data_IF_592989940523
#
_entry.id   IF_592989940523
#
_cell.length_a   1.000
_cell.length_b   1.000
_cell.length_c   1.000
_cell.angle_alpha   90.00
_cell.angle_beta   90.00
_cell.angle_gamma   90.00
#
_symmetry.space_group_name_H-M   'P 1'
#
loop_
_entity.id
_entity.type
_entity.pdbx_description
1 polymer ?
#
# COMPACT_ATOMS: atom_id res chain seq x y z
N UNK A 1 29.79 -38.68 45.90
CA UNK A 1 30.15 -39.99 44.46
C UNK A 1 29.21 -38.86 43.82
N UNK A 2 29.84 -38.19 42.49
CA UNK A 2 29.27 -37.66 41.98
C UNK A 2 29.03 -38.37 40.85
N UNK A 3 28.11 -38.59 40.01
CA UNK A 3 27.80 -39.71 39.03
C UNK A 3 28.30 -38.81 37.88
N UNK A 4 28.93 -39.15 37.07
CA UNK A 4 29.22 -39.00 35.76
C UNK A 4 28.82 -39.09 34.86
N UNK A 5 27.76 -38.17 34.73
CA UNK A 5 26.98 -37.77 33.40
C UNK A 5 27.36 -38.19 31.82
N UNK A 6 27.52 -39.47 31.85
CA UNK A 6 27.63 -39.97 30.14
C UNK A 6 27.21 -39.03 29.21
N UNK A 7 27.72 -37.98 28.68
CA UNK A 7 27.39 -37.01 27.79
C UNK A 7 27.89 -37.99 26.33
N UNK A 8 26.57 -38.37 25.80
CA UNK A 8 26.61 -39.26 24.38
C UNK A 8 27.04 -38.04 23.43
N UNK A 9 28.01 -38.01 22.76
CA UNK A 9 27.98 -37.46 21.46
C UNK A 9 27.09 -37.75 20.51
N UNK A 10 26.73 -36.88 19.60
CA UNK A 10 26.19 -37.37 18.00
C UNK A 10 27.31 -37.94 16.99
N UNK A 11 26.72 -39.20 16.41
CA UNK A 11 27.49 -39.42 15.66
C UNK A 11 27.64 -38.31 14.34
N UNK A 12 28.58 -38.82 13.32
CA UNK A 12 28.79 -38.10 12.02
C UNK A 12 27.52 -38.40 10.85
N UNK A 13 26.70 -39.40 10.96
CA UNK A 13 25.85 -40.11 10.51
C UNK A 13 24.69 -39.46 10.82
N UNK A 14 24.22 -38.88 12.00
CA UNK A 14 23.47 -38.81 12.46
C UNK A 14 23.54 -36.99 11.88
N UNK A 15 24.59 -36.25 12.22
CA UNK A 15 24.61 -35.26 11.85
C UNK A 15 24.08 -34.80 9.93
N UNK A 16 25.03 -36.09 9.28
CA UNK A 16 24.73 -36.19 7.65
C UNK A 16 23.06 -35.97 7.32
N UNK A 17 22.62 -37.16 8.32
CA UNK A 17 21.10 -36.96 8.14
C UNK A 17 20.19 -35.86 8.26
N UNK A 18 20.41 -34.94 9.44
CA UNK A 18 19.71 -34.11 10.00
C UNK A 18 20.15 -32.73 8.74
N UNK A 19 21.25 -32.79 8.59
CA UNK A 19 21.24 -31.66 7.16
C UNK A 19 21.03 -32.22 6.00
N UNK A 20 20.28 -33.06 5.39
CA UNK A 20 19.84 -33.61 4.61
C UNK A 20 18.72 -33.65 4.54
N UNK A 21 17.70 -33.47 5.99
CA UNK A 21 16.73 -33.18 6.16
C UNK A 21 16.44 -31.58 5.59
N UNK A 22 17.37 -31.08 6.36
CA UNK A 22 17.09 -29.36 6.26
C UNK A 22 17.17 -28.99 4.88
N UNK A 23 18.09 -29.27 4.68
CA UNK A 23 18.36 -29.04 2.36
C UNK A 23 17.32 -29.59 1.98
N UNK A 24 15.97 -30.56 2.34
CA UNK A 24 14.88 -31.12 1.30
C UNK A 24 13.42 -30.16 2.11
N UNK A 25 13.89 -30.05 3.20
CA UNK A 25 12.69 -29.00 3.72
C UNK A 25 12.99 -27.48 3.12
N UNK A 26 14.16 -26.84 3.42
CA UNK A 26 14.47 -25.63 2.89
C UNK A 26 14.14 -25.52 1.41
N UNK A 27 14.47 -26.51 0.85
CA UNK A 27 14.04 -26.35 -0.67
C UNK A 27 12.78 -26.15 -0.86
N UNK A 28 11.55 -26.29 -0.02
CA UNK A 28 9.85 -25.85 -0.89
C UNK A 28 9.58 -25.27 0.35
N UNK A 29 10.11 -24.98 1.24
CA UNK A 29 9.63 -23.76 1.91
C UNK A 29 10.47 -22.44 1.64
N UNK A 30 10.80 -22.32 0.53
CA UNK A 30 11.27 -21.08 0.59
C UNK A 30 10.53 -20.36 -0.99
N UNK A 31 10.75 -21.20 -1.90
CA UNK A 31 9.16 -20.59 -2.49
C UNK A 31 7.75 -20.08 -1.90
N UNK A 32 7.60 -21.12 -1.55
CA UNK A 32 6.65 -20.73 -0.67
C UNK A 32 6.41 -19.36 0.27
N UNK A 33 7.55 -18.91 0.71
CA UNK A 33 7.78 -18.02 1.56
C UNK A 33 7.91 -16.70 0.76
N UNK A 34 8.76 -16.62 -0.68
CA UNK A 34 8.37 -15.80 -0.98
C UNK A 34 6.84 -15.10 -1.57
N UNK A 35 6.55 -16.23 -2.08
CA UNK A 35 4.99 -15.78 -2.91
C UNK A 35 4.37 -15.33 -1.77
N UNK A 36 4.70 -15.64 -0.69
CA UNK A 36 3.48 -14.98 0.68
C UNK A 36 3.47 -13.58 1.07
N UNK A 37 5.38 -13.36 1.30
CA UNK A 37 5.86 -12.20 1.02
C UNK A 37 5.79 -11.03 0.66
N UNK A 38 5.36 -11.44 -1.04
CA UNK A 38 4.28 -10.51 -2.13
C UNK A 38 3.31 -10.32 -1.32
N UNK A 39 2.62 -11.14 -1.56
CA UNK A 39 0.87 -10.92 -1.34
C UNK A 39 0.88 -10.27 0.57
N UNK A 40 1.71 -10.21 1.52
CA UNK A 40 1.49 -9.64 2.82
C UNK A 40 1.62 -8.08 1.71
N UNK A 41 3.23 -7.63 1.19
CA UNK A 41 3.74 -6.81 0.91
C UNK A 41 2.51 -5.42 -0.20
N UNK A 42 1.49 -6.21 -0.76
CA UNK A 42 0.08 -5.66 -1.67
C UNK A 42 -0.88 -5.22 -0.46
N UNK A 43 -0.96 -6.33 0.52
CA UNK A 43 -2.03 -6.09 1.49
C UNK A 43 -2.01 -5.01 2.45
N UNK A 44 -0.40 -5.08 2.85
CA UNK A 44 -0.12 -4.24 3.51
C UNK A 44 0.11 -2.54 3.09
N UNK A 45 0.39 -2.51 1.63
CA UNK A 45 0.31 -0.93 0.75
C UNK A 45 -1.46 -0.86 0.22
N UNK A 46 -2.32 -1.61 0.42
CA UNK A 46 -3.41 -1.31 -0.04
C UNK A 46 -4.37 -0.59 1.43
N UNK A 47 -3.97 -1.44 2.14
CA UNK A 47 -4.53 -0.80 3.40
C UNK A 47 -4.12 0.49 3.54
N UNK A 48 -2.83 0.99 4.07
CA UNK A 48 -2.13 2.02 4.03
C UNK A 48 -2.62 3.33 3.16
N UNK A 49 -2.73 2.59 1.31
CA UNK A 49 -3.70 3.31 0.97
C UNK A 49 -4.90 4.10 1.78
N UNK A 50 -5.99 2.71 1.41
CA UNK A 50 -7.12 3.36 2.46
C UNK A 50 -6.98 3.92 3.10
N UNK A 51 -6.40 3.75 4.25
CA UNK A 51 -5.84 4.68 6.12
C UNK A 51 -5.33 6.26 5.21
N UNK A 52 -4.78 6.33 4.16
CA UNK A 52 -4.64 7.99 3.71
C UNK A 52 -5.59 8.34 3.23
N UNK A 53 -6.92 7.71 2.38
CA UNK A 53 -7.81 8.09 1.75
C UNK A 53 -8.69 8.32 2.86
N UNK A 54 -8.83 7.87 4.21
CA UNK A 54 -9.75 7.62 5.27
C UNK A 54 -9.34 9.07 6.25
N UNK A 55 -7.76 9.09 6.68
CA UNK A 55 -7.49 10.20 6.99
C UNK A 55 -7.76 11.59 6.33
N UNK A 56 -7.52 11.34 4.98
CA UNK A 56 -7.60 12.57 4.19
C UNK A 56 -9.16 13.23 4.40
N UNK A 57 -10.40 12.55 4.19
CA UNK A 57 -11.27 12.54 4.08
C UNK A 57 -11.93 13.50 5.42
N UNK A 58 -11.14 12.60 6.19
CA UNK A 58 -11.54 13.18 8.25
C UNK A 58 -10.98 14.91 7.83
N UNK A 59 -9.70 14.97 7.52
CA UNK A 59 -9.06 16.24 7.48
C UNK A 59 -9.67 16.86 6.56
N UNK A 60 -10.67 16.94 5.37
CA UNK A 60 -11.10 17.40 4.61
C UNK A 60 -13.02 17.89 5.12
N UNK A 61 -13.25 17.13 5.92
CA UNK A 61 -15.06 17.53 7.00
C UNK A 61 -14.12 18.44 7.61
N UNK A 62 -13.23 18.29 9.09
CA UNK A 62 -12.86 18.99 10.02
C UNK A 62 -12.74 19.89 9.87
N UNK A 63 -11.63 20.37 9.08
CA UNK A 63 -11.35 21.39 8.08
C UNK A 63 -12.28 22.66 7.22
N UNK A 64 -13.31 21.47 6.87
CA UNK A 64 -14.31 22.33 5.86
C UNK A 64 -13.82 23.03 4.88
N UNK A 65 -13.05 21.74 4.01
CA UNK A 65 -11.52 22.59 3.22
C UNK A 65 -11.36 21.34 1.94
N UNK A 66 -11.64 21.93 0.94
CA UNK A 66 -11.08 20.13 -0.52
C UNK A 66 -9.61 19.71 -0.04
N UNK A 67 -9.34 18.83 -0.34
CA UNK A 67 -7.88 18.03 -0.47
C UNK A 67 -8.11 17.44 -1.49
N UNK A 68 -7.02 16.95 -1.95
CA UNK A 68 -6.59 15.85 -3.19
C UNK A 68 -5.61 14.85 -2.71
N UNK A 69 -5.77 13.39 -3.04
CA UNK A 69 -5.52 12.42 -2.63
C UNK A 69 -4.23 12.21 -4.05
N UNK A 70 -3.25 12.38 -4.36
CA UNK A 70 -2.86 12.32 -5.85
C UNK A 70 -1.50 11.04 -5.43
N UNK A 71 -1.81 10.13 -6.56
CA UNK A 71 -0.77 9.05 -6.45
C UNK A 71 0.38 9.10 -7.48
N UNK A 72 1.51 8.58 -6.89
CA UNK A 72 2.68 8.65 -7.69
C UNK A 72 3.31 10.14 -7.48
N UNK A 73 2.97 10.59 -6.01
CA UNK A 73 3.17 11.80 -5.76
C UNK A 73 4.13 12.04 -4.17
N UNK A 74 5.32 12.35 -4.41
CA UNK A 74 5.96 12.78 -4.84
C UNK A 74 6.49 11.92 -6.44
N UNK A 75 6.67 10.38 -5.87
CA UNK A 75 7.37 9.57 -6.98
C UNK A 75 6.61 8.89 -7.03
N UNK A 76 7.28 7.46 -7.22
CA UNK A 76 6.52 5.94 -8.07
C UNK A 76 6.65 4.96 -6.50
N UNK A 77 5.20 4.50 -6.58
CA UNK A 77 4.63 3.80 -5.74
C UNK A 77 4.24 5.14 -4.27
N UNK A 78 4.30 6.14 -4.09
CA UNK A 78 4.16 7.07 -3.27
C UNK A 78 2.91 8.19 -3.36
N UNK A 79 2.11 7.79 -2.67
CA UNK A 79 0.78 8.77 -1.85
C UNK A 79 0.73 10.06 -1.24
N UNK A 80 0.06 11.07 -1.41
CA UNK A 80 0.14 12.24 -0.30
C UNK A 80 -1.39 13.32 -0.86
N UNK A 81 -2.08 13.13 0.50
CA UNK A 81 -3.22 14.39 0.65
C UNK A 81 -2.42 15.38 0.84
N UNK A 82 -3.20 16.32 -0.27
CA UNK A 82 -2.64 17.72 -0.51
C UNK A 82 -4.17 18.64 -0.08
N UNK A 83 -3.75 19.86 0.59
CA UNK A 83 -4.32 20.53 1.08
C UNK A 83 -4.92 21.27 -0.03
N UNK A 84 -6.11 21.95 -1.14
CA UNK A 84 -6.48 22.63 -2.03
C UNK A 84 -6.59 24.14 -1.20
N UNK A 85 -5.48 25.22 -1.10
CA UNK A 85 -5.67 26.44 -0.92
C UNK A 85 -6.68 27.55 -1.65
N UNK A 86 -7.31 26.88 -2.84
CA UNK A 86 -7.91 27.66 -3.64
C UNK A 86 -6.86 28.75 -4.55
N UNK A 87 -5.81 29.15 -3.95
CA UNK A 87 -5.08 29.85 -5.26
C UNK A 87 -4.52 28.16 -6.42
N UNK A 88 -4.54 29.02 -7.46
CA UNK A 88 -4.06 28.07 -8.52
C UNK A 88 -2.52 28.11 -8.61
N UNK A 89 -2.05 28.68 -8.92
CA UNK A 89 -0.51 29.55 -8.63
C UNK A 89 0.32 27.98 -7.34
N UNK A 90 -0.54 27.73 -6.43
CA UNK A 90 0.25 27.19 -5.23
C UNK A 90 -0.64 25.42 -5.83
N UNK A 91 -1.85 25.00 -5.93
CA UNK A 91 -2.21 24.06 -6.17
C UNK A 91 -2.01 23.42 -7.37
N UNK A 92 -1.60 23.95 -8.45
CA UNK A 92 -1.13 23.39 -9.33
C UNK A 92 0.40 23.43 -9.79
N UNK A 93 0.89 23.91 -9.08
CA UNK A 93 2.38 24.19 -8.97
C UNK A 93 3.17 22.52 -9.46
N UNK A 94 3.95 22.63 -10.21
CA UNK A 94 4.46 21.55 -10.75
C UNK A 94 5.22 20.44 -10.03
N UNK A 95 5.55 21.34 -8.88
CA UNK A 95 6.38 20.56 -7.68
C UNK A 95 5.71 20.60 -6.27
N UNK A 96 3.92 20.62 -6.72
CA UNK A 96 3.26 20.50 -5.44
C UNK A 96 3.35 19.42 -4.60
N UNK A 97 3.96 18.08 -5.15
CA UNK A 97 3.88 16.97 -4.50
C UNK A 97 5.02 16.94 -3.85
N UNK A 98 5.95 17.69 -3.98
CA UNK A 98 7.68 17.85 -3.20
C UNK A 98 7.38 18.77 -2.15
N UNK A 99 6.13 19.83 -2.36
CA UNK A 99 6.51 20.87 -1.52
C UNK A 99 5.50 20.67 -0.41
N UNK A 100 5.89 20.77 1.03
CA UNK A 100 4.71 21.35 2.24
C UNK A 100 4.05 22.29 2.41
N UNK A 101 3.01 22.19 1.99
CA UNK A 101 2.05 22.70 2.84
C UNK A 101 1.01 23.27 3.86
N UNK A 102 1.41 23.44 5.10
CA UNK A 102 0.48 23.77 6.29
C UNK A 102 -1.09 22.97 6.07
N UNK A 103 -1.18 22.16 6.65
CA UNK A 103 -2.02 20.90 6.74
C UNK A 103 -2.12 20.01 5.07
N UNK A 104 -1.38 19.62 4.56
CA UNK A 104 -0.66 18.41 3.93
C UNK A 104 -0.79 17.25 4.67
N UNK A 105 -1.10 16.19 3.81
CA UNK A 105 -0.73 14.56 4.81
C UNK A 105 1.09 14.88 4.52
N UNK A 106 1.30 13.82 5.54
CA UNK A 106 2.38 13.36 5.11
C UNK A 106 3.57 12.24 3.94
N UNK A 107 3.77 11.81 3.33
CA UNK A 107 4.05 11.18 2.21
C UNK A 107 3.90 9.42 2.67
N UNK A 108 2.68 9.16 1.94
CA UNK A 108 2.63 7.46 2.68
C UNK A 108 3.61 6.59 1.37
N UNK A 109 4.61 6.01 2.01
CA UNK A 109 5.12 5.09 0.88
C UNK A 109 4.58 3.36 0.91
N UNK A 110 4.39 3.22 -0.45
CA UNK A 110 4.26 1.70 -0.72
C UNK A 110 5.36 0.75 -0.25
N UNK A 111 5.23 -0.04 0.27
CA UNK A 111 6.28 -1.27 -0.21
C UNK A 111 6.82 -1.57 -1.47
N UNK A 112 8.12 -2.06 -1.00
CA UNK A 112 9.10 -1.68 -2.51
C UNK A 112 8.35 -2.68 -3.60
N UNK A 113 8.77 -2.45 -4.46
CA UNK A 113 8.26 -3.00 -6.00
C UNK A 113 6.23 -3.49 -5.75
N UNK A 114 5.57 -2.60 -4.97
CA UNK A 114 4.15 -2.08 -4.90
C UNK A 114 4.02 -0.72 -6.20
N UNK A 115 3.01 -1.14 -6.85
CA UNK A 115 2.83 0.36 -8.02
C UNK A 115 1.54 0.17 -7.96
N UNK A 116 1.79 1.39 -8.19
CA UNK A 116 -0.39 2.22 -9.25
C UNK A 116 -0.05 1.49 -10.37
N UNK A 117 -1.30 0.82 -10.97
CA UNK A 117 -1.65 1.03 -12.09
C UNK A 117 -1.41 2.32 -13.08
N UNK A 118 -1.46 2.46 -14.10
CA UNK A 118 -1.55 3.51 -15.15
C UNK A 118 -2.88 3.87 -15.57
N UNK A 119 -3.73 3.46 -15.12
CA UNK A 119 -5.16 3.80 -15.40
C UNK A 119 -5.51 4.71 -14.09
N UNK A 120 -4.89 5.13 -12.94
CA UNK A 120 -5.13 5.89 -11.72
C UNK A 120 -4.18 6.91 -11.98
N UNK A 121 -4.51 7.92 -13.06
CA UNK A 121 -2.96 8.95 -13.37
C UNK A 121 -2.97 10.18 -12.98
N UNK A 122 -4.39 9.95 -12.00
CA UNK A 122 -4.53 12.03 -11.27
C UNK A 122 -4.63 12.25 -10.04
N UNK A 123 -5.46 10.78 -9.45
CA UNK A 123 -5.99 10.90 -8.07
C UNK A 123 -7.66 11.73 -7.55
N UNK A 124 -8.00 11.47 -6.50
CA UNK A 124 -9.25 11.65 -5.30
C UNK A 124 -8.99 13.29 -5.20
N UNK A 125 -10.33 13.91 -5.00
CA UNK A 125 -10.71 15.12 -4.92
C UNK A 125 -11.64 14.82 -3.91
N UNK A 126 -11.72 15.60 -2.54
CA UNK A 126 -12.47 15.02 -1.39
C UNK A 126 -12.78 16.40 -0.93
N UNK A 127 -14.15 16.47 -1.02
CA UNK A 127 -14.94 17.64 -0.87
C UNK A 127 -14.77 17.95 1.12
N UNK A 128 -15.13 19.12 1.49
CA UNK A 128 -15.66 19.27 2.92
C UNK A 128 -16.69 18.65 3.41
N UNK A 129 -17.51 18.16 2.42
CA UNK A 129 -18.52 17.67 2.80
C UNK A 129 -18.39 15.77 2.97
N UNK A 130 -16.92 15.67 2.86
CA UNK A 130 -16.66 14.09 2.69
C UNK A 130 -16.95 13.37 1.14
N UNK A 131 -17.28 13.45 0.31
CA UNK A 131 -17.66 13.25 -0.55
C UNK A 131 -16.39 12.93 -1.63
N UNK A 132 -16.02 12.12 -2.56
CA UNK A 132 -15.14 12.20 -3.39
C UNK A 132 -15.88 12.33 -4.45
N UNK A 133 -14.90 12.37 -5.88
CA UNK A 133 -14.81 12.65 -7.17
C UNK A 133 -13.50 12.22 -7.70
N UNK A 134 -13.58 12.40 -8.88
CA UNK A 134 -11.72 12.01 -9.74
C UNK A 134 -11.40 13.39 -9.72
N UNK A 135 -10.01 13.25 -9.36
CA UNK A 135 -9.41 14.60 -10.33
C UNK A 135 -9.59 14.36 -12.28
N UNK A 136 -9.89 15.15 -12.86
CA UNK A 136 -9.92 15.31 -14.55
C UNK A 136 -11.34 15.21 -14.68
N UNK A 137 -12.26 14.81 -13.73
CA UNK A 137 -13.30 14.43 -14.14
C UNK A 137 -14.25 13.25 -14.71
N UNK A 138 -12.88 11.97 -14.43
CA UNK A 138 -13.51 10.34 -13.80
C UNK A 138 -14.73 10.08 -13.08
N UNK A 139 -15.02 8.94 -13.69
CA UNK A 139 -16.31 8.29 -12.88
C UNK A 139 -15.97 7.79 -11.85
N UNK A 140 -17.21 8.08 -11.01
CA UNK A 140 -17.14 7.44 -9.62
C UNK A 140 -18.41 6.63 -9.76
N UNK A 141 -17.98 4.97 -9.29
CA UNK A 141 -17.14 5.02 -7.94
C UNK A 141 -15.61 4.65 -8.65
N UNK A 142 -14.92 4.94 -8.60
CA UNK A 142 -13.15 5.37 -9.26
C UNK A 142 -12.66 3.50 -8.00
N UNK A 143 -11.68 2.58 -9.65
CA UNK A 143 -10.56 1.67 -8.95
C UNK A 143 -9.76 1.93 -9.04
N UNK A 144 -8.61 1.71 -8.21
CA UNK A 144 -7.20 2.07 -8.19
C UNK A 144 -6.81 0.55 -8.13
N UNK A 145 -5.89 0.59 -9.13
CA UNK A 145 -5.57 -1.00 -9.24
C UNK A 145 -3.74 -1.04 -8.26
N UNK A 146 -3.76 -1.51 -7.54
CA UNK A 146 -2.26 -1.82 -6.37
C UNK A 146 -1.42 -2.68 -6.96
N UNK A 147 -0.63 -2.73 -7.52
CA UNK A 147 -0.12 -4.09 -8.07
C UNK A 147 1.56 -4.48 -7.79
N UNK A 148 1.62 -5.92 -7.41
CA UNK A 148 3.27 -6.26 -7.25
C UNK A 148 3.56 -7.39 -7.92
N UNK A 149 4.38 -7.36 -8.77
CA UNK A 149 4.57 -8.19 -10.36
C UNK A 149 3.18 -9.01 -10.96
N UNK A 150 2.70 -10.12 -10.97
CA UNK A 150 1.77 -10.59 -11.26
C UNK A 150 0.64 -10.63 -10.09
N UNK A 151 0.39 -9.85 -9.35
CA UNK A 151 -0.47 -10.36 -8.53
C UNK A 151 -1.25 -8.07 -8.02
N UNK A 152 -2.27 -8.32 -7.84
CA UNK A 152 -3.03 -7.29 -8.34
C UNK A 152 -4.08 -7.30 -6.93
N UNK A 153 -4.64 -6.03 -6.52
CA UNK A 153 -5.32 -5.80 -5.30
C UNK A 153 -6.22 -4.46 -6.27
N UNK A 154 -7.11 -4.45 -5.67
CA UNK A 154 -8.63 -3.45 -6.37
C UNK A 154 -8.73 -3.07 -5.24
N UNK A 155 -8.78 -1.18 -5.11
CA UNK A 155 -9.37 -0.83 -4.50
C UNK A 155 -10.48 0.54 -4.68
N UNK A 156 -11.44 0.02 -4.60
CA UNK A 156 -12.69 0.46 -4.83
C UNK A 156 -12.86 1.87 -3.92
N UNK A 157 -13.35 3.35 -4.50
CA UNK A 157 -13.87 4.21 -3.75
C UNK A 157 -15.27 4.57 -4.40
N UNK A 158 -15.84 4.73 -3.83
CA UNK A 158 -17.38 5.48 -4.03
C UNK A 158 -17.33 7.06 -3.49
N UNK A 159 -18.31 7.65 -4.58
CA UNK A 159 -18.87 8.84 -4.20
C UNK A 159 -18.64 9.68 -2.71
N UNK A 160 -19.53 8.71 -2.03
CA UNK A 160 -19.70 8.79 -0.52
C UNK A 160 -18.67 8.32 0.44
N UNK A 161 -17.48 8.10 -0.08
CA UNK A 161 -16.52 7.83 0.50
C UNK A 161 -16.54 6.32 1.51
N UNK A 162 -16.97 5.58 1.04
CA UNK A 162 -16.85 3.84 1.18
C UNK A 162 -15.36 3.25 0.20
N UNK A 163 -14.95 2.45 1.11
CA UNK A 163 -13.63 2.23 0.36
C UNK A 163 -13.81 0.11 0.87
N UNK A 164 -13.66 -0.33 -0.10
CA UNK A 164 -13.78 -1.71 -0.88
C UNK A 164 -12.57 -2.03 -1.20
N UNK A 165 -12.25 -3.40 -0.57
CA UNK A 165 -10.95 -4.18 -1.27
C UNK A 165 -11.34 -5.07 -1.81
N UNK A 166 -10.74 -5.78 -3.11
CA UNK A 166 -11.33 -7.08 -3.65
C UNK A 166 -9.53 -7.43 -4.28
N UNK A 167 -9.86 -8.92 -4.56
CA UNK A 167 -8.78 -9.46 -5.12
C UNK A 167 -9.14 -9.66 -6.57
N UNK A 168 -10.47 -9.09 -6.96
CA UNK A 168 -10.68 -9.23 -8.07
C UNK A 168 -10.89 -8.32 -9.05
N UNK A 169 -10.89 -7.93 -10.09
CA UNK A 169 -11.36 -6.45 -10.85
C UNK A 169 -12.85 -6.33 -10.61
N UNK A 170 -13.58 -5.22 -10.25
CA UNK A 170 -14.48 -4.92 -10.57
C UNK A 170 -15.45 -5.41 -11.36
N UNK A 171 -16.74 -5.97 -11.33
CA UNK A 171 -17.76 -6.26 -12.67
C UNK A 171 -17.47 -4.71 -13.78
N UNK A 172 -18.05 -5.08 -14.88
CA UNK A 172 -17.58 -4.03 -15.60
C UNK A 172 -19.51 -3.34 -15.60
#
# INVERSE_FOLDING_TARGET
>A
MEGMRSERGYTLFEILIVVGLIGVISGIALPVFMSSNEMNSLWTSSERLGALLRQTRLKAITRNTTFQVRFNCPGVGQARGLIMTGVPAVDDAVNRCSTNTAGDSGIVQMNSGVLFDAGVTTGLQVTGRGSFTAIGGGAIPLTIDVTYGAQDRYLTVSATGQITFSDAPPAP
#
